data_IF_984714151488
#
_entry.id   IF_984714151488
#
_cell.length_a   1.000
_cell.length_b   1.000
_cell.length_c   1.000
_cell.angle_alpha   90.00
_cell.angle_beta   90.00
_cell.angle_gamma   90.00
#
_symmetry.space_group_name_H-M   'P 1'
#
loop_
_entity.id
_entity.type
_entity.pdbx_description
1 polymer ?
#
# COMPACT_ATOMS: atom_id res chain seq x y z
N UNK A 1 24.88 -4.74 3.63
CA UNK A 1 24.74 -3.65 3.98
C UNK A 1 24.60 -3.36 5.77
N UNK A 2 25.55 -2.66 6.04
CA UNK A 2 25.34 -2.56 7.67
C UNK A 2 24.72 -1.54 7.97
N UNK A 3 23.91 -1.92 9.47
CA UNK A 3 22.62 -0.83 9.52
C UNK A 3 20.80 -1.85 9.57
N UNK A 4 20.71 -2.85 9.23
CA UNK A 4 19.58 -3.21 8.90
C UNK A 4 19.38 -3.63 10.08
N UNK A 5 18.14 -3.02 10.76
CA UNK A 5 17.26 -3.00 11.88
C UNK A 5 16.29 -4.37 11.51
N UNK A 6 16.16 -5.38 12.75
CA UNK A 6 14.98 -6.24 12.01
C UNK A 6 13.99 -5.67 13.36
N UNK A 7 13.03 -5.72 11.94
CA UNK A 7 11.84 -5.08 12.44
C UNK A 7 10.72 -5.89 13.11
N UNK A 8 10.12 -6.00 14.11
CA UNK A 8 8.91 -6.71 14.73
C UNK A 8 8.03 -7.09 13.97
N UNK A 9 7.46 -8.34 13.88
CA UNK A 9 5.70 -8.47 13.17
C UNK A 9 4.81 -7.08 12.78
N UNK A 10 5.11 -6.88 14.10
CA UNK A 10 4.10 -5.85 14.55
C UNK A 10 4.18 -4.59 13.10
N UNK A 11 5.34 -4.47 13.62
CA UNK A 11 6.06 -2.85 12.76
C UNK A 11 5.94 -3.28 11.34
N UNK A 12 6.40 -4.71 10.60
CA UNK A 12 6.45 -5.00 9.37
C UNK A 12 4.81 -4.25 8.94
N UNK A 13 3.90 -4.53 9.43
CA UNK A 13 2.53 -4.38 9.60
C UNK A 13 2.03 -2.71 8.96
N UNK A 14 3.05 -2.08 9.85
CA UNK A 14 2.34 -0.56 9.73
C UNK A 14 3.16 0.15 8.13
N UNK A 15 4.35 -0.83 7.58
CA UNK A 15 4.89 -0.60 6.33
C UNK A 15 3.64 -0.99 5.40
N UNK A 16 2.83 0.10 4.53
CA UNK A 16 2.77 0.16 3.45
C UNK A 16 3.70 -0.35 2.37
N UNK A 17 3.80 -1.80 2.28
CA UNK A 17 4.56 -2.03 1.34
C UNK A 17 4.25 -1.36 -0.02
N UNK A 18 5.54 -0.52 -0.80
CA UNK A 18 5.24 -0.66 -2.11
C UNK A 18 4.65 1.06 -2.38
N UNK A 19 5.40 1.98 -1.20
CA UNK A 19 4.67 3.24 -1.32
C UNK A 19 3.06 3.96 -1.64
N UNK A 20 2.47 2.75 -0.73
CA UNK A 20 0.93 2.92 -0.82
C UNK A 20 0.80 4.65 -0.14
N UNK A 21 0.01 5.21 -0.93
CA UNK A 21 -0.69 6.26 -0.44
C UNK A 21 -1.48 6.57 1.12
N UNK A 22 -1.44 7.67 1.79
CA UNK A 22 -2.72 7.89 2.83
C UNK A 22 -3.68 8.12 2.52
N UNK A 23 -5.11 7.96 2.86
CA UNK A 23 -5.72 7.86 2.07
C UNK A 23 -6.85 8.86 3.15
N UNK A 24 -7.43 9.58 2.26
CA UNK A 24 -8.76 10.09 3.43
C UNK A 24 -9.54 9.31 4.27
N UNK A 25 -9.83 9.76 5.65
CA UNK A 25 -11.10 8.75 6.57
C UNK A 25 -12.57 8.25 5.42
N UNK A 26 -12.59 6.84 5.69
CA UNK A 26 -13.24 6.00 5.21
C UNK A 26 -13.08 5.23 3.63
N UNK A 27 -11.61 5.87 3.43
CA UNK A 27 -11.32 5.43 2.25
C UNK A 27 -9.84 4.30 2.50
N UNK A 28 -9.27 3.39 1.61
CA UNK A 28 -8.27 2.97 1.98
C UNK A 28 -7.41 2.65 0.54
N UNK A 29 -6.15 2.44 0.67
CA UNK A 29 -5.03 2.37 -0.62
C UNK A 29 -5.43 0.86 -1.30
N UNK A 30 -5.41 1.35 -2.68
CA UNK A 30 -5.59 -0.37 -3.10
C UNK A 30 -4.92 -0.25 -4.00
N UNK A 31 -4.17 -1.24 -4.16
CA UNK A 31 -2.94 -1.65 -5.60
C UNK A 31 -3.40 -2.14 -6.73
N UNK A 32 -3.97 -1.13 -8.07
CA UNK A 32 -4.11 -2.08 -8.72
C UNK A 32 -2.79 -2.67 -10.02
N UNK A 33 -2.98 -3.65 -10.74
CA UNK A 33 -1.73 -4.57 -10.94
C UNK A 33 -1.63 -3.31 -12.73
N UNK A 34 -0.36 -3.58 -13.12
CA UNK A 34 -0.28 -3.61 -14.38
C UNK A 34 -1.18 -3.76 -15.70
N UNK A 35 -1.75 -3.59 -15.84
CA UNK A 35 -2.51 -3.74 -17.45
C UNK A 35 -2.96 -2.55 -18.11
N UNK A 36 -2.90 -3.60 -19.32
CA UNK A 36 -2.91 -2.39 -20.84
C UNK A 36 -1.82 -1.41 -20.90
N UNK A 37 -0.67 -1.79 -20.79
CA UNK A 37 0.29 -1.04 -20.65
C UNK A 37 0.50 0.34 -19.41
N UNK A 38 -0.56 0.14 -18.86
CA UNK A 38 -0.20 1.52 -17.55
C UNK A 38 0.42 0.31 -16.24
N UNK A 39 1.17 1.28 -15.46
CA UNK A 39 2.24 0.59 -14.71
C UNK A 39 1.34 0.45 -13.59
N UNK A 40 1.64 -0.55 -12.77
CA UNK A 40 1.04 -0.82 -11.44
C UNK A 40 0.80 1.03 -10.77
N UNK A 41 -0.43 0.96 -10.05
CA UNK A 41 -0.66 2.35 -9.16
C UNK A 41 -1.60 2.22 -8.10
N UNK A 42 -1.61 3.26 -7.62
CA UNK A 42 -2.16 3.22 -6.25
C UNK A 42 -3.12 3.93 -6.29
N UNK A 43 -4.42 3.96 -5.65
CA UNK A 43 -5.53 4.78 -5.71
C UNK A 43 -6.81 4.50 -4.24
N UNK A 44 -6.70 5.64 -4.06
CA UNK A 44 -7.72 5.71 -2.70
C UNK A 44 -9.09 5.55 -3.37
N UNK A 45 -9.53 4.11 -3.05
CA UNK A 45 -10.89 3.07 -2.96
C UNK A 45 -12.02 3.36 -1.55
N UNK A 46 -12.85 3.91 -1.39
CA UNK A 46 -13.63 3.88 -0.48
C UNK A 46 -14.24 2.46 -0.12
N UNK A 47 -14.13 2.37 1.20
CA UNK A 47 -14.19 1.22 2.31
C UNK A 47 -15.00 0.30 1.90
N UNK A 48 -16.14 0.71 1.19
CA UNK A 48 -17.46 0.19 0.68
C UNK A 48 -17.64 -0.84 -0.39
N UNK A 49 -16.02 -0.47 -1.13
CA UNK A 49 -15.62 -1.17 -2.68
C UNK A 49 -14.36 -2.10 -2.47
N UNK A 50 -14.12 -2.93 -3.12
CA UNK A 50 -13.60 -4.08 -3.14
C UNK A 50 -12.29 -3.63 -3.97
N UNK A 51 -11.16 -3.46 -3.44
CA UNK A 51 -10.09 -3.90 -4.04
C UNK A 51 -9.64 -5.67 -4.33
#
# INVERSE_FOLDING_TARGET
>A
MKNLKKLAKSELKKINGGNAPVCEPGARPCRYKAENGHPAYWNCVAEEYAC
#
